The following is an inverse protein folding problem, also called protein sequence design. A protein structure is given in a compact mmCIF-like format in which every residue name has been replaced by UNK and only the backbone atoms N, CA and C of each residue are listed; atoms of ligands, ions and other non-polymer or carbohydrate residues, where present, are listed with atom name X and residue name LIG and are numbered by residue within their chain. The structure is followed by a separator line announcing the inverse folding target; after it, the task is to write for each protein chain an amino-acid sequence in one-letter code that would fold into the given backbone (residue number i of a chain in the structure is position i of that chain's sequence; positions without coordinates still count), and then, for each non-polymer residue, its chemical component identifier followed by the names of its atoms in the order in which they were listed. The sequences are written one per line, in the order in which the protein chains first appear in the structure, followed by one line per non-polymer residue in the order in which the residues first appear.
data_IF_419821906052
#
_entry.id   IF_419821906052
#
_cell.length_a   1.000
_cell.length_b   1.000
_cell.length_c   1.000
_cell.angle_alpha   90.00
_cell.angle_beta   90.00
_cell.angle_gamma   90.00
#
_symmetry.space_group_name_H-M   'P 1'
#
loop_
_entity.id
_entity.type
_entity.pdbx_description
1 polymer ?
#
# COMPACT_ATOMS: atom_id res chain seq x y z
N UNK A 1 -26.68 -18.04 -7.12
CA UNK A 1 -25.49 -17.25 -6.36
C UNK A 1 -26.04 -15.82 -6.71
N UNK A 2 -26.00 -15.05 -5.60
CA UNK A 2 -26.05 -12.97 -6.25
C UNK A 2 -24.85 -12.56 -6.84
N UNK A 3 -24.66 -11.75 -7.91
CA UNK A 3 -23.51 -11.46 -8.03
C UNK A 3 -23.13 -10.50 -6.82
N UNK A 4 -21.95 -10.47 -6.26
CA UNK A 4 -21.71 -9.57 -5.48
C UNK A 4 -21.31 -8.25 -5.88
N UNK A 5 -21.48 -6.99 -5.71
CA UNK A 5 -20.99 -5.35 -6.01
C UNK A 5 -19.42 -5.95 -5.57
N UNK A 6 -18.96 -5.24 -6.64
CA UNK A 6 -17.48 -5.13 -6.69
C UNK A 6 -17.03 -4.09 -5.58
N UNK A 7 -15.89 -4.37 -4.97
CA UNK A 7 -15.76 -2.53 -3.79
C UNK A 7 -14.57 -2.02 -4.99
N UNK A 8 -14.71 -0.59 -4.38
CA UNK A 8 -13.83 0.23 -5.22
C UNK A 8 -12.75 0.64 -3.98
N UNK A 9 -11.52 0.03 -3.62
CA UNK A 9 -10.70 0.05 -2.53
C UNK A 9 -9.31 0.64 -3.26
N UNK A 10 -8.62 1.49 -2.59
CA UNK A 10 -7.47 1.51 -3.28
C UNK A 10 -6.02 0.74 -3.07
N UNK A 11 -5.41 0.74 -3.50
CA UNK A 11 -4.38 -0.39 -3.47
C UNK A 11 -3.49 -0.54 -1.92
N UNK A 12 -3.32 1.11 -1.29
CA UNK A 12 -2.62 0.49 -0.24
C UNK A 12 -3.47 0.18 1.05
N UNK A 13 -4.82 0.59 0.91
CA UNK A 13 -5.99 -0.51 2.12
C UNK A 13 -6.01 -1.63 1.37
N UNK A 14 -5.88 -2.51 0.17
CA UNK A 14 -6.03 -3.50 -0.36
C UNK A 14 -4.67 -4.55 -0.11
N UNK A 15 -3.59 -4.12 -0.09
CA UNK A 15 -2.54 -4.40 0.49
C UNK A 15 -2.29 -4.84 1.81
N UNK A 16 -2.93 -4.27 2.06
CA UNK A 16 -2.65 -4.14 3.93
C UNK A 16 -3.50 -5.18 4.52
N UNK A 17 -4.16 -6.19 3.84
CA UNK A 17 -4.87 -7.23 3.97
C UNK A 17 -4.69 -8.10 4.68
N UNK A 18 -4.81 -8.89 5.75
CA UNK A 18 -3.77 -9.76 5.94
C UNK A 18 -5.16 -11.16 6.34
N UNK A 19 -6.14 -10.96 6.68
CA UNK A 19 -7.26 -11.25 6.86
C UNK A 19 -8.31 -12.31 5.72
N UNK A 20 -8.03 -13.87 5.51
CA UNK A 20 -9.17 -14.17 4.59
C UNK A 20 -9.86 -15.03 5.55
N UNK A 21 -11.33 -14.80 5.19
CA UNK A 21 -12.75 -15.19 5.51
C UNK A 21 -13.14 -16.62 4.64
N UNK A 22 -12.44 -17.90 4.43
CA UNK A 22 -12.89 -18.95 3.62
C UNK A 22 -14.28 -19.59 4.63
N UNK A 23 -15.24 -19.71 3.41
CA UNK A 23 -16.47 -20.18 3.91
C UNK A 23 -16.07 -21.81 4.19
N UNK A 24 -16.87 -22.63 5.28
CA UNK A 24 -16.56 -23.87 5.43
C UNK A 24 -17.01 -24.88 4.19
N UNK A 25 -18.09 -24.80 3.72
CA UNK A 25 -18.79 -25.36 2.20
C UNK A 25 -17.38 -24.94 1.22
N UNK A 26 -17.32 -26.65 0.80
CA UNK A 26 -16.95 -26.83 -1.04
C UNK A 26 -17.63 -25.70 -1.32
N UNK A 27 -16.88 -25.17 -2.55
CA UNK A 27 -17.61 -24.14 -3.63
C UNK A 27 -18.09 -22.85 -2.87
N UNK A 28 -18.24 -22.40 -1.94
CA UNK A 28 -18.18 -20.87 -1.12
C UNK A 28 -16.95 -19.94 -1.62
N UNK A 29 -17.34 -18.70 -2.01
CA UNK A 29 -16.14 -17.75 -2.10
C UNK A 29 -15.83 -17.58 -1.19
N UNK A 30 -14.26 -17.37 -1.19
CA UNK A 30 -13.43 -16.76 -0.20
C UNK A 30 -13.63 -14.91 -0.55
N UNK A 31 -13.27 -14.63 1.20
CA UNK A 31 -13.52 -13.05 0.86
C UNK A 31 -11.84 -12.38 2.28
N UNK A 32 -11.46 -11.41 1.46
CA UNK A 32 -10.62 -10.81 1.96
C UNK A 32 -11.08 -9.33 2.88
N UNK A 33 -10.56 -9.73 4.13
CA UNK A 33 -11.57 -8.82 4.68
C UNK A 33 -10.17 -7.40 4.90
N UNK A 34 -10.34 -6.23 4.68
CA UNK A 34 -9.45 -4.98 4.21
C UNK A 34 -9.06 -4.39 5.72
N UNK A 35 -8.75 -3.78 6.86
CA UNK A 35 -8.56 -3.07 7.16
C UNK A 35 -9.46 -2.08 7.78
N UNK A 36 -9.92 -1.25 6.96
CA UNK A 36 -10.81 -0.77 6.89
C UNK A 36 -12.48 -1.19 6.83
N UNK A 37 -12.42 -2.49 6.71
CA UNK A 37 -13.52 -3.37 7.19
C UNK A 37 -14.33 -3.78 5.61
N UNK A 38 -13.11 -3.50 4.45
CA UNK A 38 -14.20 -3.92 3.30
C UNK A 38 -14.25 -5.50 3.28
N UNK A 39 -15.28 -6.38 2.65
CA UNK A 39 -15.32 -7.62 2.51
C UNK A 39 -15.67 -8.03 1.03
N UNK A 40 -13.96 -7.79 0.67
CA UNK A 40 -13.77 -7.78 -0.60
C UNK A 40 -13.87 -9.25 -1.05
N UNK A 41 -14.72 -9.81 -1.72
CA UNK A 41 -14.76 -11.10 -3.09
C UNK A 41 -14.60 -10.42 -4.22
N UNK A 42 -14.85 -9.39 -4.91
CA UNK A 42 -14.32 -8.77 -6.54
C UNK A 42 -14.16 -7.21 -6.05
N UNK A 43 -13.21 -6.80 -7.22
CA UNK A 43 -12.89 -5.77 -7.20
C UNK A 43 -13.03 -4.37 -8.27
N UNK A 44 -12.99 -3.06 -8.55
CA UNK A 44 -13.25 -2.61 -9.39
C UNK A 44 -12.37 -1.11 -9.02
N UNK A 45 -11.22 -1.62 -10.11
CA UNK A 45 -10.02 -0.78 -10.21
C UNK A 45 -9.64 -0.17 -10.88
N UNK A 46 -8.81 1.10 -11.09
CA UNK A 46 -8.30 1.93 -12.26
C UNK A 46 -7.07 2.39 -12.35
N UNK A 47 -6.28 2.11 -12.76
CA UNK A 47 -4.86 2.67 -12.90
C UNK A 47 -3.88 2.76 -13.78
N UNK A 48 -3.15 2.41 -13.77
CA UNK A 48 -1.81 2.98 -14.60
C UNK A 48 -1.24 1.16 -14.82
N UNK A 49 -1.37 0.36 -15.99
CA UNK A 49 -0.48 -0.73 -15.93
C UNK A 49 0.93 -0.68 -16.21
N UNK A 50 2.05 -0.94 -15.53
CA UNK A 50 3.52 -0.62 -15.46
C UNK A 50 3.93 -1.28 -16.19
N UNK A 51 3.46 -2.96 -15.71
CA UNK A 51 4.45 -3.68 -16.03
C UNK A 51 3.56 -5.01 -16.18
N UNK A 52 3.81 -6.35 -17.49
CA UNK A 52 3.38 -7.04 -17.93
C UNK A 52 3.97 -8.38 -18.47
N UNK A 53 4.20 -9.04 -17.26
CA UNK A 53 5.58 -10.24 -17.90
C UNK A 53 5.01 -11.58 -17.78
N UNK A 54 5.43 -12.45 -18.79
CA UNK A 54 5.28 -14.01 -19.02
C UNK A 54 6.57 -14.57 -17.28
N UNK A 55 5.24 -15.04 -16.11
CA UNK A 55 6.08 -15.71 -15.35
C UNK A 55 6.23 -17.17 -15.42
N UNK A 56 5.96 -17.66 -16.76
CA UNK A 56 5.70 -19.51 -16.55
C UNK A 56 7.04 -20.00 -17.63
N UNK A 57 7.73 -20.70 -17.56
CA UNK A 57 8.70 -21.05 -18.54
C UNK A 57 7.98 -21.79 -19.90
N UNK A 58 6.73 -22.27 -19.40
CA UNK A 58 5.72 -23.54 -20.52
C UNK A 58 4.71 -22.61 -20.93
N UNK A 59 3.65 -21.55 -20.04
CA UNK A 59 2.29 -21.77 -20.32
C UNK A 59 2.49 -19.98 -20.21
N UNK A 60 0.93 -19.28 -20.12
CA UNK A 60 0.65 -18.08 -20.55
C UNK A 60 0.22 -17.57 -19.25
N UNK A 61 1.22 -17.98 -18.14
CA UNK A 61 0.66 -17.27 -16.59
C UNK A 61 1.04 -15.99 -16.48
N UNK A 62 0.52 -14.65 -17.04
CA UNK A 62 1.14 -13.39 -16.88
C UNK A 62 0.79 -12.93 -15.58
N UNK A 63 2.02 -12.16 -14.89
CA UNK A 63 1.96 -11.42 -13.86
C UNK A 63 1.87 -9.83 -13.98
N UNK A 64 0.67 -8.77 -14.01
CA UNK A 64 0.98 -7.45 -14.27
C UNK A 64 0.46 -6.68 -13.08
N UNK A 65 1.07 -5.50 -12.75
CA UNK A 65 1.15 -4.36 -12.13
C UNK A 65 0.00 -2.99 -12.26
N UNK A 66 -1.08 -3.23 -11.54
CA UNK A 66 -1.68 -1.60 -11.84
C UNK A 66 -1.14 -0.83 -11.15
N UNK A 67 -0.62 0.19 -10.76
CA UNK A 67 -0.26 1.48 -10.28
C UNK A 67 -1.41 2.37 -9.84
N UNK A 68 -1.97 2.72 -8.75
CA UNK A 68 -3.12 3.54 -8.50
C UNK A 68 -2.32 4.92 -7.53
N UNK A 69 -2.73 6.06 -6.64
CA UNK A 69 -1.85 6.98 -6.18
C UNK A 69 -1.22 6.11 -4.90
N UNK A 70 -2.13 5.46 -4.33
CA UNK A 70 -1.75 4.78 -3.09
C UNK A 70 -1.23 3.58 -2.92
N UNK A 71 -0.57 2.75 -4.18
CA UNK A 71 0.32 1.40 -4.11
C UNK A 71 0.49 0.62 -5.27
N UNK A 72 0.71 -0.28 -5.77
CA UNK A 72 0.79 -1.13 -6.80
C UNK A 72 -0.79 -2.32 -6.79
N UNK A 73 -1.48 -2.64 -7.32
CA UNK A 73 -2.49 -4.31 -7.59
C UNK A 73 -1.18 -5.21 -8.20
N UNK A 74 -1.07 -6.25 -7.59
CA UNK A 74 -0.37 -7.32 -8.52
C UNK A 74 -1.61 -8.55 -9.20
N UNK A 75 -1.82 -8.31 -10.24
CA UNK A 75 -2.84 -9.24 -11.37
C UNK A 75 -1.89 -10.84 -11.66
N UNK A 76 -2.89 -11.62 -11.68
CA UNK A 76 -2.11 -12.92 -12.21
C UNK A 76 -3.28 -13.33 -13.00
N UNK A 77 -2.87 -13.34 -14.34
CA UNK A 77 -4.03 -13.81 -15.35
C UNK A 77 -3.46 -15.84 -16.19
N UNK A 78 -4.29 -16.90 -16.26
CA UNK A 78 -4.12 -17.79 -16.64
C UNK A 78 -4.38 -18.34 -17.68
N UNK A 79 -4.07 -19.26 -18.45
CA UNK A 79 -5.22 -20.40 -19.22
C UNK A 79 -6.35 -20.33 -18.99
N UNK A 80 -6.88 -20.16 -17.85
CA UNK A 80 -8.52 -19.68 -17.90
C UNK A 80 -9.34 -18.28 -17.57
N UNK A 81 -8.16 -18.00 -17.69
CA UNK A 81 -8.58 -16.12 -18.61
C UNK A 81 -8.10 -15.40 -19.78
N UNK A 82 -8.43 -16.62 -20.85
CA UNK A 82 -7.89 -16.38 -21.92
C UNK A 82 -8.21 -14.94 -22.26
N UNK A 83 -9.54 -14.18 -22.37
CA UNK A 83 -9.77 -13.01 -23.18
C UNK A 83 -8.57 -11.73 -22.08
N UNK A 84 -8.61 -11.98 -21.02
CA UNK A 84 -7.95 -10.78 -20.53
C UNK A 84 -6.27 -11.05 -20.24
N UNK A 85 -5.83 -12.34 -20.69
CA UNK A 85 -4.12 -12.27 -20.70
C UNK A 85 -4.03 -11.69 -22.24
N UNK A 86 -5.18 -12.28 -23.47
CA UNK A 86 -4.38 -11.89 -24.72
C UNK A 86 -4.64 -10.54 -24.53
N UNK A 87 -5.87 -10.10 -24.01
CA UNK A 87 -5.49 -8.19 -24.01
C UNK A 87 -4.78 -7.50 -22.91
N UNK A 88 -3.97 -8.68 -21.90
CA UNK A 88 -2.70 -7.88 -20.80
C UNK A 88 -1.58 -7.82 -22.07
N UNK A 89 -1.25 -8.87 -23.17
CA UNK A 89 -0.03 -8.66 -23.91
C UNK A 89 -0.28 -8.10 -24.94
N UNK A 90 -1.73 -7.60 -25.62
CA UNK A 90 -1.74 -6.55 -26.48
C UNK A 90 -1.85 -4.83 -25.93
N UNK A 91 -1.65 -4.73 -24.69
CA UNK A 91 -1.58 -3.07 -24.50
C UNK A 91 -0.35 -2.52 -24.25
N UNK A 92 0.26 -1.48 -24.61
CA UNK A 92 1.16 -1.21 -24.44
C UNK A 92 1.14 -0.52 -23.33
N UNK A 93 2.19 -0.67 -22.61
CA UNK A 93 2.60 0.21 -21.01
C UNK A 93 3.51 1.04 -21.20
N UNK A 94 3.50 2.55 -20.68
CA UNK A 94 2.14 2.68 -19.58
C UNK A 94 1.20 3.06 -20.29
N UNK A 95 -0.07 2.21 -19.84
CA UNK A 95 -1.14 2.67 -20.01
C UNK A 95 -2.83 2.74 -18.73
N UNK A 96 -3.94 3.58 -18.86
CA UNK A 96 -4.59 3.90 -17.78
C UNK A 96 -5.77 2.53 -18.38
N UNK A 97 -5.95 1.45 -17.75
CA UNK A 97 -6.84 0.30 -17.28
C UNK A 97 -7.91 0.31 -16.08
N UNK A 98 -8.98 -0.03 -16.55
CA UNK A 98 -9.94 -0.37 -15.27
C UNK A 98 -10.27 -2.01 -15.72
N UNK A 99 -9.92 -2.52 -14.13
CA UNK A 99 -10.27 -3.90 -14.16
C UNK A 99 -10.82 -4.36 -13.21
N UNK A 100 -11.80 -5.28 -13.47
CA UNK A 100 -12.82 -5.95 -12.58
C UNK A 100 -11.98 -7.25 -12.50
N UNK A 101 -12.03 -7.54 -11.19
CA UNK A 101 -11.38 -8.97 -11.22
C UNK A 101 -11.61 -9.85 -9.53
N UNK A 102 -11.89 -10.83 -9.14
CA UNK A 102 -11.57 -11.44 -7.98
C UNK A 102 -10.57 -11.31 -6.97
N UNK A 103 -10.65 -10.85 -5.57
CA UNK A 103 -9.43 -11.26 -4.61
C UNK A 103 -8.84 -12.97 -4.44
N UNK A 104 -7.64 -13.28 -4.47
CA UNK A 104 -7.09 -14.20 -4.35
C UNK A 104 -6.04 -13.61 -2.88
N UNK A 105 -5.83 -14.61 -2.30
CA UNK A 105 -4.53 -14.75 -1.01
C UNK A 105 -3.67 -15.83 -1.58
N UNK A 106 -2.74 -15.64 -1.49
CA UNK A 106 -1.25 -16.71 -1.11
C UNK A 106 -0.97 -16.07 -0.07
N UNK A 107 -0.04 -17.54 0.44
CA UNK A 107 0.75 -17.48 1.20
C UNK A 107 1.87 -18.57 1.07
N UNK A 108 3.20 -17.67 0.97
CA UNK A 108 4.27 -18.39 0.62
C UNK A 108 5.18 -19.10 2.33
N UNK A 109 4.88 -18.18 3.52
CA UNK A 109 5.21 -18.81 4.76
C UNK A 109 4.29 -18.57 5.43
N UNK A 110 4.19 -19.40 6.94
CA UNK A 110 3.34 -19.25 7.89
C UNK A 110 3.19 -17.62 8.91
N UNK A 111 1.93 -17.20 8.55
CA UNK A 111 2.24 -15.94 9.02
C UNK A 111 1.71 -14.76 7.91
N UNK A 112 2.73 -15.06 6.61
CA UNK A 112 2.60 -14.07 5.40
C UNK A 112 1.77 -14.42 4.54
N UNK A 113 0.85 -13.12 4.81
CA UNK A 113 -0.80 -13.42 3.69
C UNK A 113 -0.24 -12.11 2.62
N UNK A 114 -0.38 -12.72 1.34
CA UNK A 114 -0.08 -11.66 -0.06
C UNK A 114 -1.80 -11.54 -0.73
N UNK A 115 -2.24 -10.50 -1.07
CA UNK A 115 -2.95 -10.27 -1.75
C UNK A 115 -2.67 -10.46 -3.40
N UNK A 116 -3.62 -10.69 -4.23
CA UNK A 116 -3.65 -10.52 -5.67
C UNK A 116 -5.11 -10.36 -5.77
N UNK A 117 -5.57 -9.88 -7.70
CA UNK A 117 -6.28 -10.05 -7.98
C UNK A 117 -6.41 -10.64 -9.37
N UNK A 118 -7.39 -11.98 -9.27
CA UNK A 118 -7.63 -12.54 -10.48
C UNK A 118 -8.77 -11.89 -11.73
N UNK A 119 -7.98 -11.43 -12.63
CA UNK A 119 -8.63 -10.78 -13.50
C UNK A 119 -9.82 -11.11 -14.32
N UNK A 120 -11.29 -10.39 -14.37
CA UNK A 120 -12.32 -11.40 -14.79
C UNK A 120 -12.59 -10.24 -16.05
N UNK A 121 -12.05 -9.07 -16.22
CA UNK A 121 -12.10 -8.22 -17.45
C UNK A 121 -11.25 -6.97 -17.04
N UNK A 122 -10.65 -6.23 -18.20
CA UNK A 122 -9.77 -5.38 -18.42
C UNK A 122 -10.10 -4.63 -19.52
N UNK A 123 -9.52 -2.91 -19.63
CA UNK A 123 -9.83 -2.67 -20.86
C UNK A 123 -9.23 -1.14 -20.53
N UNK A 124 -8.75 -0.43 -21.65
CA UNK A 124 -7.82 0.72 -21.65
C UNK A 124 -8.90 1.64 -21.51
N UNK A 125 -9.11 2.81 -20.24
CA UNK A 125 -9.86 3.94 -20.19
C UNK A 125 -8.91 5.16 -20.42
N UNK A 126 -9.77 6.25 -20.09
CA UNK A 126 -9.04 7.88 -20.53
C UNK A 126 -8.48 8.28 -18.72
N UNK A 127 -7.75 9.25 -18.84
CA UNK A 127 -7.58 9.67 -17.43
C UNK A 127 -8.56 10.43 -16.89
N UNK A 128 -9.26 10.90 -17.84
CA UNK A 128 -10.99 11.59 -16.83
C UNK A 128 -11.90 10.22 -16.53
N UNK A 129 -11.49 9.26 -16.65
CA UNK A 129 -12.53 7.63 -16.09
C UNK A 129 -11.87 7.17 -15.16
N UNK A 130 -10.20 7.72 -14.82
CA UNK A 130 -9.64 7.67 -13.96
C UNK A 130 -9.53 7.75 -12.80
N UNK A 131 -10.00 9.79 -13.03
CA UNK A 131 -9.79 10.36 -12.04
C UNK A 131 -11.20 10.66 -11.21
N UNK A 132 -12.14 10.20 -11.92
CA UNK A 132 -13.42 10.19 -11.38
C UNK A 132 -13.34 8.48 -10.48
N UNK A 133 -12.79 7.56 -10.64
CA UNK A 133 -12.28 6.58 -10.18
C UNK A 133 -11.83 7.17 -8.93
N UNK A 134 -10.53 7.81 -9.12
CA UNK A 134 -10.07 8.17 -7.73
C UNK A 134 -11.22 8.43 -7.00
N UNK A 135 -11.50 9.72 -6.99
CA UNK A 135 -12.36 10.67 -6.43
C UNK A 135 -13.92 10.11 -5.67
N UNK A 136 -14.21 8.67 -6.40
CA UNK A 136 -15.20 8.27 -6.11
C UNK A 136 -14.68 7.05 -4.87
N UNK A 137 -13.33 6.63 -4.87
CA UNK A 137 -12.87 5.41 -4.12
C UNK A 137 -12.25 6.14 -3.07
N UNK A 138 -11.88 7.84 -2.80
CA UNK A 138 -11.62 8.82 -1.70
C UNK A 138 -13.30 9.03 -0.92
N UNK A 139 -14.58 8.87 -1.64
CA UNK A 139 -15.58 8.87 -0.64
C UNK A 139 -15.87 7.93 -0.03
N UNK A 140 -15.65 6.43 -0.93
CA UNK A 140 -15.88 5.33 -0.22
C UNK A 140 -14.82 5.11 1.30
N UNK A 141 -13.41 5.44 0.65
CA UNK A 141 -13.00 5.04 1.61
C UNK A 141 -13.28 5.81 3.04
N UNK A 142 -13.55 7.40 3.07
CA UNK A 142 -13.95 8.21 3.85
C UNK A 142 -15.20 7.69 4.41
N UNK A 143 -16.00 7.54 3.65
CA UNK A 143 -17.25 6.42 4.72
C UNK A 143 -16.88 5.31 5.14
N UNK A 144 -15.78 4.25 5.29
CA UNK A 144 -15.34 2.98 5.67
C UNK A 144 -14.24 3.57 6.90
N UNK A 145 -13.68 4.93 6.72
CA UNK A 145 -13.09 5.28 7.99
C UNK A 145 -13.73 5.89 8.96
N UNK A 146 -14.98 6.57 8.98
CA UNK A 146 -16.27 7.21 9.52
C UNK A 146 -16.53 5.89 10.18
N UNK A 147 -17.03 4.85 9.33
CA UNK A 147 -17.67 3.52 9.89
C UNK A 147 -16.55 2.65 11.26
N UNK A 148 -15.60 2.54 10.72
CA UNK A 148 -14.69 1.85 11.69
C UNK A 148 -14.43 2.98 12.80
N UNK A 149 -14.69 4.49 12.79
CA UNK A 149 -14.17 5.22 13.94
C UNK A 149 -15.27 5.24 14.38
N UNK A 150 -16.72 4.52 14.29
CA UNK A 150 -17.87 4.99 14.78
C UNK A 150 -17.61 3.63 15.80
N UNK A 151 -17.21 2.42 14.87
CA UNK A 151 -17.49 1.05 15.47
C UNK A 151 -16.51 1.04 17.13
N UNK A 152 -15.34 2.19 17.00
CA UNK A 152 -14.21 1.95 17.94
C UNK A 152 -14.68 3.06 18.96
N UNK A 153 -15.71 3.58 18.81
CA UNK A 153 -16.67 4.44 20.07
C UNK A 153 -17.42 3.70 20.69
N UNK A 154 -17.54 2.12 20.09
CA UNK A 154 -18.34 1.07 20.85
C UNK A 154 -18.05 -0.13 21.92
N UNK A 155 -18.68 -0.10 22.87
CA UNK A 155 -17.99 -0.89 23.77
C UNK A 155 -17.45 -2.61 23.02
N UNK A 156 -18.75 -2.74 22.13
CA UNK A 156 -18.87 -3.81 21.66
C UNK A 156 -19.08 -3.46 20.16
N UNK A 157 -18.05 -3.65 19.13
CA UNK A 157 -18.49 -3.61 17.96
C UNK A 157 -19.27 -4.76 17.58
N UNK A 158 -20.02 -4.36 17.14
CA UNK A 158 -22.29 -5.14 16.35
C UNK A 158 -22.37 -4.77 15.26
N UNK A 159 -22.44 -5.40 14.31
CA UNK A 159 -22.88 -5.30 13.19
C UNK A 159 -24.56 -4.59 12.52
N UNK A 160 -25.35 -4.93 13.65
CA UNK A 160 -26.78 -4.70 14.02
C UNK A 160 -26.41 -3.00 14.52
N UNK A 161 -25.50 -2.76 14.89
CA UNK A 161 -25.60 -1.36 15.19
C UNK A 161 -24.79 -0.28 14.56
N UNK A 162 -23.92 -0.88 13.60
CA UNK A 162 -23.44 0.08 12.52
C UNK A 162 -24.67 0.11 11.33
N UNK A 163 -25.26 -1.26 10.99
CA UNK A 163 -26.62 -1.07 10.27
C UNK A 163 -27.42 -0.03 10.61
N UNK A 164 -27.90 -0.16 11.93
CA UNK A 164 -28.93 0.68 12.62
C UNK A 164 -28.52 2.46 12.02
N UNK A 165 -27.06 3.07 12.31
CA UNK A 165 -26.04 4.26 11.77
C UNK A 165 -26.67 4.10 10.65
N UNK A 166 -26.53 3.22 9.40
CA UNK A 166 -27.02 3.32 8.09
C UNK A 166 -25.81 2.59 7.13
N UNK A 167 -24.90 1.99 7.86
CA UNK A 167 -23.80 1.46 7.08
C UNK A 167 -24.41 -0.30 6.77
N UNK A 168 -24.21 -0.14 5.14
CA UNK A 168 -24.44 -1.81 4.51
C UNK A 168 -24.03 -2.64 5.66
N UNK A 169 -25.31 -3.72 5.04
CA UNK A 169 -25.04 -5.25 6.10
C UNK A 169 -23.33 -5.83 5.72
N UNK A 170 -23.11 -5.91 4.35
CA UNK A 170 -21.72 -5.91 4.32
C UNK A 170 -19.97 -5.45 4.73
N UNK A 171 -20.58 -4.14 4.79
CA UNK A 171 -19.78 -3.34 5.41
C UNK A 171 -19.31 -3.14 7.17
N UNK A 172 -20.57 -3.85 7.43
CA UNK A 172 -21.15 -3.62 9.02
C UNK A 172 -20.30 -5.13 9.48
N UNK A 173 -20.25 -6.25 8.79
CA UNK A 173 -19.97 -7.33 8.97
C UNK A 173 -18.65 -7.14 9.21
N UNK A 174 -17.99 -6.64 7.76
CA UNK A 174 -16.76 -6.58 7.46
C UNK A 174 -16.17 -6.08 8.14
N UNK A 175 -16.89 -4.78 9.26
CA UNK A 175 -15.80 -3.72 10.52
C UNK A 175 -15.88 -4.53 11.50
N UNK A 176 -16.65 -5.59 11.92
CA UNK A 176 -16.63 -6.40 13.16
C UNK A 176 -15.58 -7.34 13.09
N UNK A 177 -15.53 -8.14 11.68
CA UNK A 177 -14.18 -9.26 11.44
C UNK A 177 -13.24 -8.02 11.72
N UNK A 178 -12.78 -7.17 10.75
CA UNK A 178 -11.58 -5.97 11.18
C UNK A 178 -11.37 -6.04 12.16
N UNK A 179 -12.19 -5.16 12.85
CA UNK A 179 -11.70 -4.79 14.27
C UNK A 179 -11.14 -6.40 15.55
N UNK A 180 -11.72 -7.59 15.17
CA UNK A 180 -11.48 -8.77 15.84
C UNK A 180 -9.99 -9.04 15.33
N UNK A 181 -9.66 -8.96 14.32
CA UNK A 181 -8.54 -9.56 13.46
C UNK A 181 -7.33 -8.66 13.45
N UNK A 182 -7.50 -7.65 13.36
CA UNK A 182 -6.62 -6.10 13.33
C UNK A 182 -6.09 -5.47 14.50
N UNK A 183 -5.23 -5.56 15.37
CA UNK A 183 -4.77 -5.29 16.56
C UNK A 183 -4.57 -3.48 16.52
N UNK A 184 -4.46 -2.92 15.67
CA UNK A 184 -4.07 -1.11 15.17
C UNK A 184 -4.15 -1.19 14.07
N UNK A 185 -5.99 -0.58 13.82
CA UNK A 185 -5.75 -0.06 12.89
C UNK A 185 -5.65 1.52 12.35
N UNK A 186 -4.31 1.74 12.16
CA UNK A 186 -4.18 3.19 12.03
C UNK A 186 -4.92 4.02 10.73
N UNK A 187 -6.09 4.82 11.47
CA UNK A 187 -7.11 5.47 10.72
C UNK A 187 -5.83 6.86 10.52
N UNK A 188 -4.96 7.03 10.56
CA UNK A 188 -4.37 8.21 10.16
C UNK A 188 -3.49 8.20 9.04
N UNK A 189 -3.16 6.66 8.99
CA UNK A 189 -2.42 6.66 7.81
C UNK A 189 -3.82 6.30 6.38
N UNK A 190 -4.91 6.27 6.63
CA UNK A 190 -5.77 6.54 5.43
C UNK A 190 -6.52 7.36 5.23
N UNK A 191 -6.29 8.68 6.38
CA UNK A 191 -6.46 9.62 5.94
C UNK A 191 -5.73 10.43 5.30
N UNK A 192 -4.22 10.21 5.49
CA UNK A 192 -3.39 10.51 4.61
C UNK A 192 -3.29 10.19 3.13
N UNK A 193 -3.98 8.74 3.13
CA UNK A 193 -4.06 8.01 1.54
C UNK A 193 -4.86 8.76 1.24
N UNK A 194 -5.90 9.38 1.94
CA UNK A 194 -7.15 10.05 1.06
C UNK A 194 -6.61 11.22 0.52
N UNK A 195 -5.68 12.29 1.39
CA UNK A 195 -5.22 13.45 1.25
C UNK A 195 -4.17 13.34 -0.40
N UNK A 196 -3.77 12.46 0.27
CA UNK A 196 -2.44 12.42 -1.37
C UNK A 196 -3.09 11.68 -2.66
N UNK A 197 -3.99 10.99 -2.69
CA UNK A 197 -5.20 10.79 -3.36
C UNK A 197 -5.76 11.81 -4.33
N UNK A 198 -6.28 12.43 -3.09
CA UNK A 198 -6.50 14.04 -3.73
C UNK A 198 -5.80 15.20 -4.46
N UNK A 199 -4.83 14.73 -3.77
CA UNK A 199 -3.75 15.78 -4.14
C UNK A 199 -3.13 14.97 -5.24
N UNK A 200 -3.05 14.01 -5.94
CA UNK A 200 -2.85 13.57 -7.14
C UNK A 200 -3.92 13.88 -8.28
N UNK A 201 -5.25 14.17 -8.44
CA UNK A 201 -6.09 14.83 -8.66
C UNK A 201 -5.77 16.49 -8.89
N UNK A 202 -4.88 17.17 -8.63
CA UNK A 202 -5.03 18.45 -8.74
C UNK A 202 -3.13 18.96 -8.44
N UNK A 203 -2.16 18.59 -9.48
CA UNK A 203 -0.81 18.49 -9.11
C UNK A 203 -0.37 19.99 -9.40
N UNK A 204 -0.59 21.05 -10.01
CA UNK A 204 -0.56 22.46 -9.48
C UNK A 204 -1.51 22.87 -9.02
N UNK A 205 -2.02 22.66 -7.76
CA UNK A 205 -2.52 23.83 -6.56
C UNK A 205 -1.98 23.54 -5.44
N UNK A 206 -1.88 24.41 -4.65
CA UNK A 206 -1.69 24.81 -3.13
C UNK A 206 -1.88 23.29 -2.37
N UNK A 207 -1.24 23.01 -1.66
CA UNK A 207 -1.22 21.61 -0.69
C UNK A 207 -2.30 21.34 0.39
N UNK A 208 -3.27 20.57 -0.26
CA UNK A 208 -4.25 20.30 0.84
C UNK A 208 -4.14 20.73 2.16
N UNK A 209 -4.82 21.04 2.96
CA UNK A 209 -4.55 21.33 4.48
C UNK A 209 -4.37 20.44 5.22
N UNK A 210 -4.04 20.25 5.96
CA UNK A 210 -3.63 19.02 6.95
C UNK A 210 -5.32 18.87 7.49
N UNK A 211 -5.37 17.50 7.56
CA UNK A 211 -6.89 16.94 7.63
C UNK A 211 -6.70 16.92 9.62
N UNK A 212 -6.92 17.87 10.40
CA UNK A 212 -7.40 17.86 11.86
C UNK A 212 -8.41 16.49 12.07
N UNK A 213 -7.75 15.30 12.10
CA UNK A 213 -8.67 14.62 13.08
C UNK A 213 -8.94 15.08 14.70
N UNK A 214 -10.30 15.18 14.91
CA UNK A 214 -10.62 15.90 16.34
C UNK A 214 -10.14 14.80 17.08
N UNK A 215 -9.69 14.68 17.77
CA UNK A 215 -9.35 13.68 18.89
C UNK A 215 -9.67 14.63 20.46
N UNK A 216 -10.88 14.94 20.25
CA UNK A 216 -11.64 15.50 21.46
C UNK A 216 -12.69 15.09 21.86
N UNK A 217 -12.90 13.93 22.74
CA UNK A 217 -13.55 13.26 24.10
C UNK A 217 -12.50 13.24 25.15
N UNK A 218 -11.18 13.51 25.14
CA UNK A 218 -10.41 13.24 26.10
C UNK A 218 -10.48 14.47 27.34
N UNK A 219 -11.03 14.36 28.36
CA UNK A 219 -11.06 15.46 29.50
C UNK A 219 -9.54 15.88 29.35
N UNK A 220 -9.07 17.01 29.38
CA UNK A 220 -8.61 17.79 30.05
C UNK A 220 -9.20 19.34 30.14
N UNK A 221 -9.31 19.44 31.57
CA UNK A 221 -9.22 20.83 32.42
C UNK A 221 -8.45 21.97 32.05
N UNK A 222 -9.00 23.09 31.35
CA UNK A 222 -8.86 24.37 31.52
C UNK A 222 -7.46 24.92 31.83
N UNK A 223 -6.24 25.36 30.92
CA UNK A 223 -5.75 26.72 31.26
C UNK A 223 -5.88 28.16 30.34
N UNK A 224 -6.98 28.79 30.81
CA UNK A 224 -7.26 29.80 30.26
C UNK A 224 -6.42 30.99 30.21
N UNK A 225 -6.11 31.43 28.53
CA UNK A 225 -5.89 32.94 28.54
C UNK A 225 -4.80 33.79 28.66
N UNK A 226 -3.57 33.53 27.73
CA UNK A 226 -3.20 35.62 27.19
C UNK A 226 -3.07 35.43 26.11
N UNK A 227 -3.81 36.34 25.23
CA UNK A 227 -3.79 37.70 24.61
C UNK A 227 -3.04 37.81 23.91
N UNK A 228 -3.88 38.14 22.53
CA UNK A 228 -2.93 38.97 21.36
C UNK A 228 -2.07 39.95 21.32
N UNK A 229 -1.12 39.77 19.83
CA UNK A 229 -0.74 40.79 19.46
C UNK A 229 0.23 40.79 17.78
N UNK A 230 -0.56 41.19 16.66
CA UNK A 230 -0.05 41.03 15.41
C UNK A 230 1.43 42.20 15.47
N UNK A 231 1.92 41.20 14.50
CA UNK A 231 2.94 41.85 12.84
C UNK A 231 4.17 42.48 13.69
N UNK A 232 5.51 41.44 13.18
CA UNK A 232 6.05 42.50 12.40
C UNK A 232 7.49 41.90 11.97
N UNK A 233 7.62 42.09 10.28
CA UNK A 233 8.93 41.23 9.79
C UNK A 233 10.51 41.77 9.91
N UNK A 234 11.48 41.30 10.15
CA UNK A 234 13.34 41.09 9.68
C UNK A 234 13.70 40.35 10.22
N UNK A 235 14.49 39.83 9.82
CA UNK A 235 16.03 39.35 9.92
C UNK A 235 17.09 38.96 11.15
N UNK A 236 17.35 37.46 10.61
CA UNK A 236 18.84 37.06 11.03
C UNK A 236 19.53 37.71 12.51
N UNK A 237 20.20 36.33 13.08
CA UNK A 237 21.15 35.74 13.08
C UNK A 237 21.39 34.62 14.32
N UNK A 238 20.77 33.24 14.59
CA UNK A 238 21.78 32.52 14.81
C UNK A 238 22.13 32.17 16.18
N UNK A 239 21.57 30.75 17.01
CA UNK A 239 22.23 29.71 17.04
C UNK A 239 21.80 28.59 18.40
N UNK A 240 20.88 28.03 17.51
CA UNK A 240 22.04 26.40 17.31
C UNK A 240 21.60 25.12 18.25
N UNK A 241 21.40 24.49 18.67
CA UNK A 241 21.31 23.05 19.29
C UNK A 241 20.36 21.57 18.24
N UNK A 242 19.53 21.90 17.99
CA UNK A 242 18.43 20.66 17.72
C UNK A 242 18.60 20.16 16.32
N UNK A 243 18.78 20.91 15.07
CA UNK A 243 19.09 20.58 13.79
C UNK A 243 20.17 19.60 13.03
N UNK A 244 21.32 19.70 13.81
CA UNK A 244 22.27 18.44 13.71
C UNK A 244 22.53 16.96 13.28
N UNK A 245 21.68 16.51 14.37
CA UNK A 245 21.38 15.11 14.62
C UNK A 245 20.75 14.42 13.67
N UNK A 246 19.88 14.61 12.81
CA UNK A 246 18.89 14.30 11.95
C UNK A 246 19.13 14.73 10.69
N UNK A 247 20.51 15.67 9.92
CA UNK A 247 20.95 15.29 9.15
C UNK A 247 22.15 14.82 9.40
N UNK A 248 23.23 14.38 10.10
CA UNK A 248 24.06 13.67 9.96
C UNK A 248 23.83 12.35 10.15
N UNK A 249 22.59 11.56 10.74
CA UNK A 249 22.12 10.30 10.47
C UNK A 249 21.97 10.09 8.78
N UNK A 250 20.98 11.12 8.65
CA UNK A 250 20.91 10.60 6.61
C UNK A 250 21.58 10.96 5.67
N UNK A 251 22.98 11.66 6.18
CA UNK A 251 23.90 11.76 5.36
C UNK A 251 25.39 10.31 5.65
N UNK A 252 24.71 10.32 6.73
CA UNK A 252 26.04 8.49 7.25
C UNK A 252 25.03 7.24 6.52
N UNK A 253 23.64 7.27 6.52
CA UNK A 253 23.12 6.24 6.14
C UNK A 253 23.41 6.44 4.45
N UNK A 254 23.74 7.21 4.05
CA UNK A 254 23.90 7.55 2.10
C UNK A 254 25.67 6.52 2.21
N UNK A 255 26.14 7.08 2.76
CA UNK A 255 27.69 6.75 2.69
C UNK A 255 27.66 5.47 2.91
N UNK A 256 26.88 4.73 3.66
CA UNK A 256 27.03 3.54 3.58
C UNK A 256 26.62 2.52 2.65
N UNK A 257 25.57 3.50 2.10
CA UNK A 257 24.43 2.43 1.12
C UNK A 257 25.72 2.56 -0.37
N UNK A 258 26.69 3.67 -0.37
CA UNK A 258 27.08 4.07 -1.27
C UNK A 258 28.60 2.62 -0.79
N UNK A 259 29.04 2.43 0.10
CA UNK A 259 30.01 1.72 0.13
C UNK A 259 29.48 -0.03 0.10
N UNK A 260 28.57 0.18 0.16
CA UNK A 260 28.09 -1.26 0.46
C UNK A 260 27.59 -1.65 -1.09
N UNK A 261 26.99 -0.70 -1.89
CA UNK A 261 27.22 -1.06 -3.79
C UNK A 261 28.12 -1.03 -4.10
N UNK A 262 29.42 -0.23 -3.62
CA UNK A 262 30.76 -0.39 -4.16
C UNK A 262 31.15 -1.91 -3.77
N UNK A 263 30.95 -2.65 -2.73
CA UNK A 263 31.13 -3.64 -2.82
C UNK A 263 30.73 -4.87 -3.34
N UNK A 264 29.95 -4.87 -3.86
CA UNK A 264 28.89 -5.62 -4.31
C UNK A 264 29.61 -5.33 -6.01
N UNK A 265 29.72 -4.22 -6.26
CA UNK A 265 30.04 -4.22 -7.64
C UNK A 265 31.58 -4.79 -7.73
N UNK A 266 32.34 -4.79 -6.76
CA UNK A 266 33.51 -5.45 -6.80
C UNK A 266 33.83 -7.00 -6.62
N UNK A 267 32.22 -7.43 -6.37
CA UNK A 267 32.65 -8.96 -5.54
C UNK A 267 31.91 -9.74 -6.59
N UNK A 268 30.67 -9.11 -7.12
CA UNK A 268 29.41 -9.48 -8.23
C UNK A 268 30.43 -10.36 -9.68
N UNK A 269 30.07 -11.35 -10.01
CA UNK A 269 30.93 -12.06 -11.33
C UNK A 269 29.61 -11.98 -12.09
N UNK A 270 29.93 -12.47 -13.45
CA UNK A 270 28.52 -12.78 -14.26
C UNK A 270 27.28 -13.39 -13.84
N UNK A 271 27.18 -13.90 -12.72
CA UNK A 271 26.35 -14.64 -12.18
C UNK A 271 25.54 -13.78 -10.81
N UNK A 272 26.49 -12.62 -10.30
CA UNK A 272 25.90 -12.12 -9.37
C UNK A 272 27.06 -12.54 -7.91
N UNK A 273 26.73 -11.86 -7.06
CA UNK A 273 27.73 -12.03 -5.63
C UNK A 273 26.73 -12.43 -4.65
N UNK A 274 27.17 -13.61 -4.16
CA UNK A 274 26.58 -14.47 -2.76
C UNK A 274 26.20 -13.64 -1.69
N UNK A 275 25.68 -13.52 -0.93
CA UNK A 275 24.79 -12.56 0.10
C UNK A 275 25.78 -12.56 1.46
N UNK A 276 26.04 -14.05 1.81
CA UNK A 276 27.36 -14.59 2.46
C UNK A 276 28.43 -13.92 2.08
N UNK A 277 29.13 -13.76 0.84
CA UNK A 277 30.32 -13.00 0.23
C UNK A 277 30.05 -11.65 0.58
N UNK A 278 28.89 -10.90 0.33
CA UNK A 278 28.76 -9.63 0.39
C UNK A 278 28.47 -9.29 1.63
N UNK A 279 27.93 -9.81 2.45
CA UNK A 279 27.92 -9.50 4.13
C UNK A 279 29.31 -9.47 4.60
N UNK A 280 30.33 -10.83 4.43
CA UNK A 280 31.80 -10.48 5.16
C UNK A 280 32.30 -9.86 4.37
N UNK A 281 32.03 -9.75 3.59
CA UNK A 281 33.67 -7.86 3.12
C UNK A 281 32.87 -6.84 3.43
N UNK A 282 31.39 -6.21 3.64
CA UNK A 282 30.79 -5.30 4.82
C UNK A 282 31.49 -4.88 6.03
N UNK A 283 31.44 -6.44 6.47
CA UNK A 283 32.07 -6.60 8.06
C UNK A 283 33.69 -6.45 8.14
N UNK A 284 34.11 -6.47 6.87
CA UNK A 284 35.60 -6.23 7.19
C UNK A 284 35.73 -4.59 6.94
N UNK A 285 34.80 -3.97 6.30
CA UNK A 285 34.86 -2.44 6.08
C UNK A 285 34.04 -1.73 7.49
N UNK A 286 33.69 -2.55 8.56
CA UNK A 286 33.22 -2.08 9.38
C UNK A 286 31.72 -1.28 10.05
N UNK A 287 31.22 -2.58 8.80
CA UNK A 287 29.46 -2.36 8.86
C UNK A 287 29.10 -3.50 10.12
N UNK A 288 27.90 -3.21 10.52
CA UNK A 288 27.22 -4.32 11.05
C UNK A 288 26.36 -4.55 10.57
N UNK A 289 26.08 -6.34 10.48
CA UNK A 289 25.36 -6.85 9.95
C UNK A 289 23.62 -6.09 9.54
N UNK A 290 23.27 -5.74 10.90
CA UNK A 290 21.56 -4.76 10.79
C UNK A 290 22.02 -3.67 9.41
N UNK A 291 22.81 -3.06 9.42
CA UNK A 291 23.15 -1.60 8.62
C UNK A 291 23.68 -2.09 7.23
N UNK A 292 24.08 -3.53 7.31
CA UNK A 292 24.74 -3.98 5.23
C UNK A 292 22.76 -4.62 5.11
N UNK A 293 22.10 -5.42 6.12
CA UNK A 293 20.52 -5.49 5.77
C UNK A 293 20.02 -4.34 5.38
N UNK A 294 20.00 -3.46 6.08
CA UNK A 294 18.83 -2.07 5.63
C UNK A 294 19.41 -1.29 4.61
N UNK A 295 20.50 -1.19 4.20
CA UNK A 295 21.18 -0.92 3.00
C UNK A 295 20.96 -1.56 1.77
N UNK A 296 21.25 -3.20 1.69
CA UNK A 296 20.27 -3.94 0.89
C UNK A 296 19.19 -3.48 0.66
N UNK A 297 18.49 -3.68 1.53
CA UNK A 297 16.86 -3.69 1.34
C UNK A 297 16.72 -2.17 0.62
N UNK A 298 17.23 -0.99 1.10
CA UNK A 298 17.38 0.05 0.44
C UNK A 298 17.55 -0.14 -0.95
N UNK A 299 18.68 -0.39 -1.18
CA UNK A 299 19.07 -0.70 -2.71
C UNK A 299 18.61 -1.26 -3.76
N UNK A 300 17.76 -2.07 -3.31
CA UNK A 300 16.69 -3.38 -3.74
C UNK A 300 15.35 -2.11 -4.24
N UNK A 301 15.05 -1.30 -3.12
CA UNK A 301 13.71 -0.77 -3.30
C UNK A 301 13.96 0.31 -4.66
N UNK A 302 15.21 1.09 -4.56
CA UNK A 302 15.62 2.04 -5.77
C UNK A 302 15.91 1.36 -6.62
N UNK A 303 16.48 0.12 -6.84
CA UNK A 303 16.05 -0.88 -7.97
C UNK A 303 17.93 -0.88 -8.97
N UNK A 304 18.73 -0.32 -7.60
CA UNK A 304 19.95 -0.47 -7.91
C UNK A 304 21.02 -1.68 -7.59
N UNK A 305 20.10 -2.17 -7.34
CA UNK A 305 20.80 -4.24 -7.16
C UNK A 305 19.18 -4.52 -7.55
N UNK A 306 19.37 -6.12 -7.37
CA UNK A 306 18.09 -6.95 -7.73
C UNK A 306 19.08 -8.50 -7.61
N UNK A 307 18.27 -10.07 -7.20
CA UNK A 307 18.59 -10.67 -6.70
C UNK A 307 18.08 -11.92 -7.88
N UNK A 308 18.80 -12.37 -9.27
CA UNK A 308 18.60 -13.35 -9.98
C UNK A 308 18.16 -14.55 -9.45
N UNK A 309 18.61 -14.85 -8.16
CA UNK A 309 18.42 -16.49 -7.85
C UNK A 309 18.92 -15.88 -6.09
N UNK A 310 17.75 -17.01 -5.23
CA UNK A 310 17.72 -16.93 -3.64
C UNK A 310 19.13 -16.65 -3.51
N UNK A 311 19.75 -15.80 -2.59
CA UNK A 311 20.85 -15.29 -1.67
C UNK A 311 22.06 -14.94 -2.95
N UNK A 312 21.85 -14.61 -4.10
CA UNK A 312 22.49 -13.77 -4.96
C UNK A 312 22.07 -12.71 -5.24
N UNK A 313 23.05 -11.75 -5.13
CA UNK A 313 22.41 -10.08 -5.32
C UNK A 313 23.63 -9.61 -6.75
N UNK A 314 22.90 -8.59 -7.51
CA UNK A 314 24.10 -7.89 -8.84
C UNK A 314 23.50 -6.66 -8.69
N UNK A 315 24.63 -5.90 -9.31
CA UNK A 315 23.59 -4.51 -9.76
C UNK A 315 22.96 -4.19 -11.07
#
# INVERSE_FOLDING_TARGET
MKRQTAWRVFAGEFNDSTVEVKSQEEMTPSFVITPLGAKVNRLFIIGVLTDVENISQEGDLLRAHISDPTGVFTLYSGQYQKEVTDALTKIEVPTFVAVIGKARTYNPEEGLMYVSIRPERIMEVSAEIRDKWIYETCKNTKDRIEAVMEAMKMDESNASELTKLGYSKELSEGIVEALKNYENIDLKKYVALIKESLQYLRPNKETLPDLKINNEETNEEKIEDIDNKEEIFEKEEVKKTENEKSKEEDENFAEVEDTVLETIKKVEGEDGAAWDLITDNCKKAGLDKDTIEEALNSLMDKGLIYEPVLGTIKT
#
